data_IF_585488880191
#
_entry.id   IF_585488880191
#
_cell.length_a   1.000
_cell.length_b   1.000
_cell.length_c   1.000
_cell.angle_alpha   90.00
_cell.angle_beta   90.00
_cell.angle_gamma   90.00
#
_symmetry.space_group_name_H-M   'P 1'
#
loop_
_entity.id
_entity.type
_entity.pdbx_description
1 polymer ?
#
# COMPACT_ATOMS: atom_id res chain seq x y z
N UNK A 1 23.33 9.49 2.73
CA UNK A 1 23.17 8.34 2.62
C UNK A 1 22.14 7.91 1.35
N UNK A 2 22.93 7.58 0.42
CA UNK A 2 22.09 7.13 -1.29
C UNK A 2 21.00 6.45 -0.31
N UNK A 3 19.99 7.14 -1.20
CA UNK A 3 18.66 6.47 -1.20
C UNK A 3 18.26 5.65 -2.69
N UNK A 4 19.27 4.54 -3.00
CA UNK A 4 19.17 3.79 -4.06
C UNK A 4 18.38 2.83 -4.88
N UNK A 5 17.43 2.45 -3.63
CA UNK A 5 16.49 1.51 -4.21
C UNK A 5 14.94 2.34 -4.81
N UNK A 6 14.03 1.74 -5.43
CA UNK A 6 13.39 2.77 -5.83
C UNK A 6 11.62 1.70 -5.34
N UNK A 7 10.52 2.57 -5.22
CA UNK A 7 9.35 2.32 -4.76
C UNK A 7 8.54 2.30 -6.21
N UNK A 8 7.84 1.27 -6.28
CA UNK A 8 6.35 1.93 -7.76
C UNK A 8 5.09 1.55 -6.90
N UNK A 9 4.44 2.78 -7.03
CA UNK A 9 3.42 3.18 -6.89
C UNK A 9 2.15 2.61 -7.93
N UNK A 10 1.47 2.12 -8.06
CA UNK A 10 0.61 2.75 -9.43
C UNK A 10 -1.27 2.44 -9.02
N UNK A 11 -2.13 3.07 -9.68
CA UNK A 11 -3.32 2.87 -9.71
C UNK A 11 -4.24 2.99 -10.72
N UNK A 12 -5.02 1.36 -11.13
CA UNK A 12 -5.30 1.68 -12.30
C UNK A 12 -6.96 1.93 -12.34
N UNK A 13 -7.77 2.17 -13.80
CA UNK A 13 -9.18 3.00 -14.01
C UNK A 13 -9.42 1.34 -14.00
N UNK A 14 -10.19 1.11 -13.05
CA UNK A 14 -11.05 -0.73 -13.24
C UNK A 14 -12.32 -0.97 -14.27
N UNK A 15 -12.68 0.53 -14.30
CA UNK A 15 -13.56 0.24 -16.01
C UNK A 15 -12.86 0.50 -17.37
N UNK A 16 -11.83 0.83 -17.59
CA UNK A 16 -10.76 0.99 -18.42
C UNK A 16 -10.67 -0.54 -18.53
N UNK A 17 -9.91 -0.72 -17.63
CA UNK A 17 -8.97 -2.35 -17.42
C UNK A 17 -10.28 -3.16 -17.85
N UNK A 18 -11.37 -3.50 -17.03
CA UNK A 18 -12.40 -4.10 -17.77
C UNK A 18 -12.55 -4.42 -19.10
N UNK A 19 -12.71 -3.23 -19.86
CA UNK A 19 -13.09 -3.50 -21.23
C UNK A 19 -11.87 -3.41 -21.90
N UNK A 20 -10.40 -3.30 -21.74
CA UNK A 20 -9.69 -3.07 -22.51
C UNK A 20 -8.87 -4.50 -22.34
N UNK A 21 -8.91 -5.36 -21.28
CA UNK A 21 -8.34 -6.57 -20.50
C UNK A 21 -9.16 -7.35 -21.18
N UNK A 22 -10.57 -7.79 -21.73
CA UNK A 22 -11.48 -8.87 -21.96
C UNK A 22 -11.15 -9.00 -23.76
N UNK A 23 -10.26 -8.04 -24.27
CA UNK A 23 -10.11 -8.28 -25.47
C UNK A 23 -9.19 -9.01 -26.09
N UNK A 24 -8.21 -9.27 -24.53
CA UNK A 24 -6.63 -10.34 -24.81
C UNK A 24 -7.07 -11.53 -24.66
N UNK A 25 -8.21 -12.28 -24.69
CA UNK A 25 -8.70 -13.31 -24.28
C UNK A 25 -8.80 -14.08 -23.00
N UNK A 26 -8.32 -13.67 -22.10
CA UNK A 26 -8.07 -13.84 -20.71
C UNK A 26 -9.21 -13.93 -19.75
N UNK A 27 -9.63 -14.99 -19.01
CA UNK A 27 -11.31 -15.10 -18.36
C UNK A 27 -11.74 -14.37 -17.31
N UNK A 28 -10.40 -13.07 -16.87
CA UNK A 28 -10.81 -12.53 -15.92
C UNK A 28 -9.83 -11.19 -16.13
N UNK A 29 -10.49 -9.93 -15.91
CA UNK A 29 -9.61 -8.45 -15.44
C UNK A 29 -9.04 -8.34 -13.86
N UNK A 30 -9.43 -9.45 -13.75
CA UNK A 30 -8.21 -9.58 -12.09
C UNK A 30 -7.09 -10.37 -11.98
N UNK A 31 -7.16 -11.02 -13.57
CA UNK A 31 -5.48 -11.59 -14.06
C UNK A 31 -4.68 -10.34 -14.20
N UNK A 32 -4.70 -9.12 -14.70
CA UNK A 32 -4.14 -7.81 -15.27
C UNK A 32 -3.28 -7.87 -13.67
N UNK A 33 -3.90 -7.50 -12.38
CA UNK A 33 -2.92 -8.01 -11.23
C UNK A 33 -1.80 -9.07 -11.23
N UNK A 34 -1.56 -10.36 -11.53
CA UNK A 34 -0.66 -11.16 -11.69
C UNK A 34 0.25 -10.56 -12.35
N UNK A 35 -0.37 -10.31 -14.10
CA UNK A 35 0.31 -10.10 -14.93
C UNK A 35 1.51 -9.28 -14.78
N UNK A 36 1.30 -7.95 -14.52
CA UNK A 36 2.25 -6.86 -13.86
C UNK A 36 3.13 -7.42 -12.42
N UNK A 37 2.12 -8.08 -11.60
CA UNK A 37 3.34 -8.52 -10.81
C UNK A 37 4.53 -9.29 -11.49
N UNK A 38 4.03 -10.40 -11.88
CA UNK A 38 5.27 -11.37 -12.52
C UNK A 38 6.19 -10.67 -13.39
N UNK A 39 5.94 -9.58 -14.31
CA UNK A 39 6.84 -8.79 -14.92
C UNK A 39 7.61 -8.03 -14.29
N UNK A 40 6.58 -7.28 -13.01
CA UNK A 40 8.01 -6.74 -12.17
C UNK A 40 8.76 -7.53 -11.35
N UNK A 41 8.22 -8.63 -11.06
CA UNK A 41 9.16 -9.44 -9.75
C UNK A 41 10.65 -10.16 -11.13
N UNK A 42 10.01 -10.75 -12.25
CA UNK A 42 10.68 -10.42 -13.28
C UNK A 42 12.19 -9.73 -13.14
N UNK A 43 11.96 -8.68 -13.47
CA UNK A 43 12.60 -7.30 -13.21
C UNK A 43 13.27 -6.73 -12.02
N UNK A 44 13.44 -7.46 -10.81
CA UNK A 44 13.66 -7.18 -9.65
C UNK A 44 13.14 -5.82 -8.57
N UNK A 45 11.71 -6.29 -8.82
CA UNK A 45 10.50 -5.68 -7.89
C UNK A 45 10.29 -6.95 -7.13
N UNK A 46 9.98 -6.40 -5.77
CA UNK A 46 9.14 -7.46 -5.18
C UNK A 46 8.11 -6.68 -4.48
N UNK A 47 7.01 -7.51 -3.66
CA UNK A 47 5.43 -6.71 -3.42
C UNK A 47 5.82 -7.01 -1.84
N UNK A 48 6.17 -6.27 -1.20
CA UNK A 48 6.28 -6.60 0.18
C UNK A 48 5.43 -6.48 0.93
N UNK A 49 4.73 -5.47 0.59
CA UNK A 49 3.03 -5.54 1.37
C UNK A 49 2.15 -4.71 0.34
N UNK A 50 0.80 -4.56 0.50
CA UNK A 50 -0.25 -4.33 0.09
C UNK A 50 -0.14 -2.98 -0.90
N UNK A 51 0.67 -2.50 -0.73
CA UNK A 51 1.11 -0.65 -1.03
C UNK A 51 1.73 -0.43 -2.33
N UNK A 52 3.14 -1.10 -2.50
CA UNK A 52 3.78 -0.92 -3.84
C UNK A 52 4.26 -1.80 -3.66
N UNK A 53 5.48 -1.80 -5.40
CA UNK A 53 6.80 -2.33 -5.38
C UNK A 53 7.66 -2.19 -5.33
N UNK A 54 8.83 -2.91 -4.34
CA UNK A 54 10.24 -1.90 -4.33
C UNK A 54 11.04 -2.84 -4.68
N UNK A 55 12.25 -2.61 -5.41
CA UNK A 55 13.11 -2.79 -5.97
C UNK A 55 13.98 -3.95 -4.80
N UNK A 56 14.29 -4.68 -5.13
CA UNK A 56 14.95 -6.04 -4.00
C UNK A 56 16.15 -5.54 -3.79
N UNK A 57 17.00 -4.73 -4.58
CA UNK A 57 18.48 -4.25 -4.60
C UNK A 57 18.71 -2.66 -4.94
N UNK A 58 19.98 -2.25 -5.53
CA UNK A 58 20.18 -0.68 -6.03
C UNK A 58 19.41 -0.71 -7.00
N UNK A 59 18.76 0.22 -7.53
CA UNK A 59 17.93 0.89 -8.93
C UNK A 59 18.19 2.16 -9.53
N UNK A 60 18.51 3.07 -10.30
CA UNK A 60 18.43 4.00 -11.11
C UNK A 60 17.29 4.33 -11.07
N UNK A 61 16.25 5.27 -11.38
CA UNK A 61 15.72 5.90 -12.11
C UNK A 61 15.72 5.41 -14.16
N UNK A 62 16.63 5.22 -14.12
CA UNK A 62 16.60 5.01 -16.09
C UNK A 62 16.46 3.48 -15.74
N UNK A 63 16.78 2.76 -14.92
CA UNK A 63 16.66 1.41 -14.89
C UNK A 63 14.97 1.30 -14.26
N UNK A 64 14.39 1.59 -13.27
CA UNK A 64 13.32 1.85 -13.09
C UNK A 64 12.20 2.09 -14.04
N UNK A 65 12.45 3.06 -15.31
CA UNK A 65 11.59 3.56 -15.95
C UNK A 65 11.77 2.33 -17.32
N UNK A 66 13.05 1.96 -17.57
CA UNK A 66 13.07 0.83 -18.22
C UNK A 66 12.15 -0.54 -18.05
N UNK A 67 11.71 -0.58 -16.87
CA UNK A 67 10.91 -1.91 -16.09
C UNK A 67 9.59 -1.23 -16.51
N UNK A 68 8.79 0.09 -16.60
CA UNK A 68 8.08 0.61 -17.17
C UNK A 68 7.89 0.58 -18.91
N UNK A 69 8.66 0.75 -19.83
CA UNK A 69 8.72 0.56 -21.07
C UNK A 69 8.57 -1.36 -21.24
N UNK A 70 9.35 -1.94 -20.85
CA UNK A 70 8.98 -2.98 -20.91
C UNK A 70 7.49 -3.76 -20.32
N UNK A 71 6.74 -3.30 -19.42
CA UNK A 71 5.47 -3.41 -18.93
C UNK A 71 4.38 -2.47 -20.00
N UNK A 72 4.76 -1.68 -20.37
CA UNK A 72 4.04 -1.06 -22.16
C UNK A 72 4.04 -1.99 -23.35
N UNK A 73 5.09 -2.59 -23.51
CA UNK A 73 5.33 -3.37 -24.38
C UNK A 73 4.53 -4.59 -24.34
N UNK A 74 4.64 -5.34 -23.34
CA UNK A 74 4.74 -6.23 -22.92
C UNK A 74 3.12 -6.51 -23.12
N UNK A 75 2.31 -5.47 -22.22
CA UNK A 75 0.95 -5.28 -21.52
C UNK A 75 0.27 -4.19 -22.27
N UNK A 76 -0.30 -4.29 -23.33
CA UNK A 76 -0.72 -3.00 -24.36
C UNK A 76 -2.01 -2.49 -23.65
N UNK A 77 -2.83 -2.95 -22.87
CA UNK A 77 -4.18 -2.06 -22.11
C UNK A 77 -3.17 -0.92 -20.99
N UNK A 78 -1.72 -1.73 -20.36
CA UNK A 78 -0.99 -0.83 -19.07
C UNK A 78 -1.40 0.64 -19.31
N UNK A 79 -0.72 1.35 -20.16
CA UNK A 79 -0.88 2.46 -20.27
C UNK A 79 -2.36 3.22 -20.02
N UNK A 80 -2.77 2.89 -20.87
CA UNK A 80 -4.52 2.91 -20.97
C UNK A 80 -5.09 2.97 -20.09
N UNK A 81 -4.72 2.39 -18.89
CA UNK A 81 -5.69 1.99 -18.01
C UNK A 81 -5.40 2.39 -16.78
N UNK A 82 -4.03 3.16 -16.91
CA UNK A 82 -3.13 3.92 -15.75
C UNK A 82 -3.96 5.58 -15.64
N UNK A 83 -4.23 5.06 -13.81
CA UNK A 83 -4.83 6.43 -13.83
C UNK A 83 -3.73 6.98 -12.97
N UNK A 84 -2.56 6.71 -11.99
CA UNK A 84 -1.83 7.52 -11.04
C UNK A 84 -0.61 6.44 -11.54
N UNK A 85 0.28 7.06 -11.56
CA UNK A 85 1.83 5.99 -11.14
C UNK A 85 3.34 7.05 -10.26
N UNK A 86 3.86 6.74 -9.50
CA UNK A 86 4.72 7.22 -9.02
C UNK A 86 6.15 6.35 -8.70
N UNK A 87 7.06 6.61 -9.10
CA UNK A 87 7.90 6.63 -8.34
C UNK A 87 8.43 6.71 -7.21
N UNK A 88 9.08 6.60 -5.85
CA UNK A 88 9.87 7.19 -4.44
C UNK A 88 11.08 6.25 -4.70
N UNK A 89 12.00 7.16 -4.21
CA UNK A 89 13.49 7.21 -3.60
C UNK A 89 13.09 6.35 -2.42
N UNK A 90 13.45 4.96 -2.30
CA UNK A 90 13.48 4.70 -0.62
C UNK A 90 15.01 3.89 -0.35
N UNK A 91 15.14 4.27 1.13
CA UNK A 91 16.39 3.51 1.90
C UNK A 91 15.88 2.00 2.45
N UNK A 92 16.56 1.71 3.62
CA UNK A 92 15.73 0.49 4.32
C UNK A 92 14.79 0.93 5.06
N UNK A 93 14.00 -0.56 4.87
CA UNK A 93 12.80 -0.62 5.05
C UNK A 93 12.49 -2.09 6.70
N UNK A 94 12.13 -1.26 7.47
CA UNK A 94 12.55 -1.86 9.23
C UNK A 94 11.12 -2.49 9.28
N UNK A 95 11.14 -3.80 9.87
CA UNK A 95 10.03 -4.43 10.36
C UNK A 95 9.37 -3.47 11.93
N UNK A 96 8.64 -3.19 12.13
CA UNK A 96 7.99 -2.61 13.87
C UNK A 96 7.51 -3.08 14.38
N UNK A 97 6.42 -4.55 13.73
CA UNK A 97 5.55 -5.14 14.37
C UNK A 97 5.98 -5.80 15.53
N UNK A 98 7.22 -6.47 15.59
CA UNK A 98 7.46 -6.71 17.18
C UNK A 98 7.95 -5.65 17.92
N UNK A 99 8.19 -4.82 17.54
CA UNK A 99 9.01 -3.81 18.54
C UNK A 99 7.23 -2.72 18.78
N UNK A 100 6.36 -2.82 18.18
CA UNK A 100 4.90 -2.41 18.94
C UNK A 100 3.85 -3.76 19.57
N UNK A 101 4.68 -4.85 19.61
CA UNK A 101 3.67 -5.82 20.17
C UNK A 101 4.52 -6.08 21.66
N UNK A 102 6.08 -6.04 21.65
CA UNK A 102 6.89 -6.21 22.18
C UNK A 102 7.60 -5.15 23.19
N UNK A 103 8.21 -3.82 22.64
CA UNK A 103 8.36 -3.13 23.03
C UNK A 103 10.19 -3.00 22.81
N UNK A 104 10.48 -4.19 22.16
CA UNK A 104 11.84 -3.93 21.91
C UNK A 104 12.44 -3.10 20.43
N UNK A 105 13.43 -1.89 21.14
CA UNK A 105 13.84 -1.44 20.36
C UNK A 105 14.40 -1.48 19.10
N UNK A 106 14.24 -2.09 18.36
CA UNK A 106 14.78 -2.43 16.60
C UNK A 106 16.27 -1.60 16.68
N UNK A 107 17.58 -2.13 16.41
CA UNK A 107 19.00 -1.65 16.94
C UNK A 107 18.89 -0.78 15.21
N UNK A 108 18.79 0.26 15.14
CA UNK A 108 18.45 1.04 14.23
C UNK A 108 19.82 2.08 14.10
N UNK A 109 20.50 2.23 13.10
CA UNK A 109 21.63 2.87 12.86
C UNK A 109 21.00 4.63 12.68
N UNK A 110 22.17 4.86 13.57
CA UNK A 110 22.46 6.55 13.72
C UNK A 110 22.56 6.88 11.99
N UNK A 111 21.66 7.68 11.29
CA UNK A 111 21.51 8.36 10.64
C UNK A 111 20.85 9.36 10.22
N UNK A 112 21.35 10.31 9.02
CA UNK A 112 20.70 11.18 8.65
C UNK A 112 18.97 11.75 9.02
N UNK A 113 18.39 12.63 9.47
CA UNK A 113 16.52 12.57 9.39
C UNK A 113 16.68 12.39 7.83
N UNK A 114 15.61 11.58 7.64
CA UNK A 114 15.09 11.71 6.32
C UNK A 114 13.54 11.28 6.38
N UNK A 115 12.41 11.80 5.55
CA UNK A 115 11.25 11.22 5.44
C UNK A 115 10.41 10.09 5.79
N UNK A 116 9.85 9.76 6.85
CA UNK A 116 9.78 8.34 6.95
C UNK A 116 7.72 8.04 6.50
N UNK A 117 8.06 6.74 5.86
CA UNK A 117 6.64 5.97 5.29
C UNK A 117 6.24 5.10 6.44
N UNK A 118 5.38 4.46 6.98
CA UNK A 118 4.84 3.78 7.88
C UNK A 118 3.48 3.32 7.28
N UNK A 119 3.75 1.92 7.03
CA UNK A 119 2.86 1.00 6.57
C UNK A 119 2.23 -0.02 7.23
N UNK A 120 1.23 0.13 7.32
CA UNK A 120 0.66 -1.05 8.56
C UNK A 120 -0.61 -2.02 8.33
N UNK A 121 -1.11 -3.36 8.08
CA UNK A 121 -1.78 -3.90 7.98
C UNK A 121 -2.81 -4.40 9.08
N UNK A 122 -4.08 -4.32 8.78
CA UNK A 122 -4.75 -4.65 9.96
C UNK A 122 -5.78 -5.86 9.62
N UNK A 123 -5.96 -7.06 10.59
CA UNK A 123 -6.37 -7.92 10.12
C UNK A 123 -7.96 -7.74 10.75
N UNK A 124 -8.71 -7.52 10.08
CA UNK A 124 -10.74 -7.17 9.51
C UNK A 124 -11.55 -7.93 10.48
N UNK A 125 -10.85 -9.15 10.79
CA UNK A 125 -11.77 -9.62 11.88
C UNK A 125 -11.10 -9.82 13.07
N UNK A 126 -9.97 -9.54 13.65
CA UNK A 126 -9.51 -8.82 14.63
C UNK A 126 -10.20 -7.11 14.89
N UNK A 127 -10.14 -6.32 14.19
CA UNK A 127 -10.38 -5.36 14.10
C UNK A 127 -12.02 -5.33 14.42
N UNK A 128 -12.98 -6.11 13.56
CA UNK A 128 -14.04 -5.75 13.92
C UNK A 128 -14.26 -6.48 15.32
N UNK A 129 -13.63 -7.58 15.47
CA UNK A 129 -13.90 -7.81 17.24
C UNK A 129 -13.61 -6.88 18.38
N UNK A 130 -11.73 -6.61 17.99
CA UNK A 130 -11.70 -5.24 19.10
C UNK A 130 -11.95 -4.30 19.26
N UNK A 131 -12.87 -3.55 17.92
CA UNK A 131 -12.89 -1.90 17.81
C UNK A 131 -14.30 -2.17 19.00
N UNK A 132 -15.04 -3.06 19.65
CA UNK A 132 -15.85 -2.70 20.39
C UNK A 132 -17.41 -2.36 19.86
N UNK A 133 -17.73 -1.86 18.93
CA UNK A 133 -18.74 -1.36 19.17
C UNK A 133 -20.20 -2.79 18.07
N UNK A 134 -21.30 -2.51 18.72
CA UNK A 134 -22.19 -3.00 19.03
C UNK A 134 -23.09 -3.07 17.52
N UNK A 135 -22.31 -1.84 16.85
CA UNK A 135 -23.14 -1.39 15.30
C UNK A 135 -22.42 -2.49 14.25
N UNK A 136 -23.19 -3.10 13.22
CA UNK A 136 -22.67 -3.40 12.07
C UNK A 136 -21.73 -2.50 11.34
N UNK A 137 -20.39 -2.87 11.25
CA UNK A 137 -19.39 -2.23 10.41
C UNK A 137 -18.86 -0.96 10.98
N UNK A 138 -18.97 -0.96 12.50
CA UNK A 138 -18.50 0.72 12.82
C UNK A 138 -16.79 0.35 12.72
N UNK A 139 -16.26 -0.52 12.72
CA UNK A 139 -14.36 -0.81 12.76
C UNK A 139 -14.41 0.21 11.64
N UNK A 140 -15.22 0.46 10.75
CA UNK A 140 -14.65 1.10 9.25
C UNK A 140 -14.26 2.71 10.32
N UNK A 141 -14.86 3.26 11.28
CA UNK A 141 -14.61 4.56 11.57
C UNK A 141 -13.02 4.04 12.45
N UNK A 142 -12.36 2.98 12.73
CA UNK A 142 -11.15 3.03 12.90
C UNK A 142 -10.28 3.49 11.96
N UNK A 143 -10.24 3.59 10.87
CA UNK A 143 -9.31 4.21 9.72
C UNK A 143 -9.58 5.38 9.53
N UNK A 144 -10.97 6.12 9.82
CA UNK A 144 -11.02 7.67 10.11
C UNK A 144 -10.41 7.90 11.46
N UNK A 145 -10.04 7.53 12.35
CA UNK A 145 -9.25 7.72 13.54
C UNK A 145 -8.19 7.66 13.54
N UNK A 146 -7.29 6.54 12.93
CA UNK A 146 -6.27 6.05 12.49
C UNK A 146 -5.44 7.78 12.06
N UNK A 147 -6.12 7.84 10.37
CA UNK A 147 -5.95 8.93 9.40
C UNK A 147 -6.09 10.33 10.35
N UNK A 148 -6.84 10.69 11.30
CA UNK A 148 -6.58 11.68 11.62
C UNK A 148 -5.50 11.66 13.18
N UNK A 149 -5.51 10.92 13.62
CA UNK A 149 -3.97 10.73 14.55
C UNK A 149 -2.93 10.78 13.90
N UNK A 150 -2.57 9.93 13.00
CA UNK A 150 -1.41 10.55 11.78
C UNK A 150 -1.25 11.77 11.68
N UNK A 151 -2.69 12.19 10.54
CA UNK A 151 -2.21 13.82 10.20
C UNK A 151 -2.12 15.07 10.98
N UNK A 152 -2.41 14.70 12.33
CA UNK A 152 -2.34 16.05 13.75
C UNK A 152 -0.67 15.39 13.97
N UNK A 153 -0.08 14.39 13.89
CA UNK A 153 1.39 13.89 14.39
C UNK A 153 2.26 14.33 13.03
N UNK A 154 2.02 15.14 12.11
CA UNK A 154 2.69 15.26 10.99
C UNK A 154 2.93 14.31 9.76
N UNK A 155 2.13 13.37 9.85
CA UNK A 155 2.10 12.59 8.66
C UNK A 155 0.99 12.76 7.90
N UNK A 156 0.79 12.24 6.53
CA UNK A 156 -0.64 12.57 5.68
C UNK A 156 -0.60 11.21 5.26
N UNK A 157 -1.59 10.83 4.82
CA UNK A 157 -2.23 9.91 4.13
C UNK A 157 -1.54 9.54 2.50
N UNK A 158 -0.67 8.30 2.17
CA UNK A 158 -0.58 8.34 0.47
C UNK A 158 -1.38 7.14 0.23
N UNK A 159 -1.36 6.48 0.25
CA UNK A 159 -2.51 5.01 -0.04
C UNK A 159 -2.50 4.24 0.92
N UNK A 160 -3.79 3.31 0.72
CA UNK A 160 -4.49 2.39 1.44
C UNK A 160 -4.21 2.44 3.06
N UNK A 161 -2.95 2.03 3.68
CA UNK A 161 -2.78 2.00 4.99
C UNK A 161 -1.05 2.78 5.20
N UNK A 162 -0.84 3.26 4.03
CA UNK A 162 0.48 3.93 3.70
C UNK A 162 0.28 5.36 4.82
N UNK A 163 1.35 6.22 5.43
CA UNK A 163 1.56 7.66 5.91
C UNK A 163 2.84 8.15 6.05
N UNK A 164 2.94 8.82 5.14
CA UNK A 164 4.51 9.33 5.12
C UNK A 164 4.53 10.68 5.87
N UNK A 165 5.66 10.92 6.49
CA UNK A 165 6.13 12.69 7.40
C UNK A 165 6.31 13.49 6.41
N UNK A 166 5.69 14.98 6.87
CA UNK A 166 5.30 15.64 6.27
C UNK A 166 6.76 16.29 5.96
N UNK A 167 7.57 15.95 6.99
CA UNK A 167 9.24 16.68 7.26
C UNK A 167 9.72 15.54 7.55
N UNK A 168 11.50 15.81 6.96
CA UNK A 168 12.30 14.90 7.92
C UNK A 168 12.16 14.73 9.31
N UNK A 169 12.19 13.33 9.85
CA UNK A 169 12.47 13.21 11.19
C UNK A 169 13.54 11.78 11.27
N UNK A 170 13.94 11.44 12.42
CA UNK A 170 14.30 10.88 13.41
C UNK A 170 13.41 9.21 13.22
N UNK A 171 14.07 8.38 13.24
CA UNK A 171 13.63 7.03 13.14
C UNK A 171 12.66 7.29 14.57
N UNK A 172 13.32 6.95 15.77
CA UNK A 172 12.66 7.12 17.29
C UNK A 172 11.50 8.34 17.22
N UNK A 173 11.56 8.54 16.95
CA UNK A 173 10.01 9.95 16.70
C UNK A 173 9.05 9.56 15.94
N UNK A 174 9.31 8.75 14.92
CA UNK A 174 7.94 8.49 13.85
C UNK A 174 7.68 6.82 14.65
N UNK A 175 8.53 5.80 15.46
CA UNK A 175 7.89 5.04 16.15
C UNK A 175 7.39 5.26 17.48
N UNK A 176 7.67 6.72 18.10
CA UNK A 176 7.25 6.51 18.97
C UNK A 176 5.61 7.38 19.03
N UNK A 177 5.08 7.91 17.89
CA UNK A 177 4.00 8.23 16.89
C UNK A 177 3.41 6.83 16.94
N UNK A 178 3.37 5.68 16.38
CA UNK A 178 3.02 4.58 16.44
C UNK A 178 2.89 4.14 17.75
N UNK A 179 3.75 4.15 19.04
CA UNK A 179 3.49 4.31 20.05
C UNK A 179 2.41 4.51 20.62
N UNK A 180 2.49 5.84 20.31
CA UNK A 180 0.82 6.66 20.85
C UNK A 180 -0.45 6.29 20.36
N UNK A 181 0.04 5.92 18.83
CA UNK A 181 -0.95 5.63 17.89
C UNK A 181 -1.86 4.03 19.33
N UNK A 182 -1.00 3.31 19.25
CA UNK A 182 -1.29 1.82 19.99
C UNK A 182 -1.99 1.99 21.49
N UNK A 183 -1.55 3.15 22.31
CA UNK A 183 -1.89 3.50 23.45
C UNK A 183 -2.99 4.19 23.37
N UNK A 184 -3.34 5.08 22.76
CA UNK A 184 -4.75 5.52 22.22
C UNK A 184 -5.77 4.72 22.09
N UNK A 185 -5.34 3.89 21.11
CA UNK A 185 -6.41 2.52 20.18
C UNK A 185 -5.89 1.68 20.44
N UNK A 186 -5.94 0.47 21.93
CA UNK A 186 -5.83 -0.21 22.12
C UNK A 186 -5.89 -1.59 21.02
N UNK A 187 -6.97 -1.32 20.46
CA UNK A 187 -7.76 -2.50 19.40
C UNK A 187 -6.94 -2.27 17.78
N UNK A 188 -5.34 -1.46 17.85
CA UNK A 188 -4.94 -1.26 16.62
C UNK A 188 -4.05 -2.12 16.75
N UNK A 189 -2.82 -2.14 18.02
CA UNK A 189 -2.44 -3.34 18.40
C UNK A 189 -2.65 -4.62 18.29
N UNK A 190 -4.03 -5.22 18.89
CA UNK A 190 -4.79 -6.37 19.08
C UNK A 190 -5.23 -6.74 17.49
N UNK A 191 -5.55 -6.22 16.33
CA UNK A 191 -5.12 -6.08 14.83
C UNK A 191 -4.31 -5.82 13.88
N UNK A 192 -3.46 -5.94 14.78
CA UNK A 192 -1.70 -5.83 13.86
C UNK A 192 -1.76 -6.76 12.59
N UNK A 193 -1.62 -7.48 11.58
CA UNK A 193 -0.90 -8.27 11.14
C UNK A 193 0.37 -8.11 10.53
N UNK A 194 0.78 -7.00 10.27
CA UNK A 194 2.03 -6.10 9.67
C UNK A 194 2.19 -4.32 9.86
N UNK A 195 3.58 -4.41 10.30
CA UNK A 195 3.84 -3.04 10.44
C UNK A 195 5.36 -2.88 9.75
N UNK A 196 5.67 -1.95 9.04
CA UNK A 196 6.79 -1.41 8.22
C UNK A 196 6.84 0.16 8.56
N UNK A 197 8.11 0.43 9.00
CA UNK A 197 8.99 1.40 8.73
C UNK A 197 10.07 1.98 7.93
N UNK A 198 10.21 2.92 6.30
CA UNK A 198 10.58 2.88 5.14
C UNK A 198 11.19 4.42 5.45
N UNK A 199 12.66 4.58 4.84
CA UNK A 199 13.11 5.81 4.89
C UNK A 199 12.65 6.12 3.51
N UNK A 200 12.02 7.38 3.31
CA UNK A 200 11.68 8.03 1.65
C UNK A 200 12.57 9.05 1.55
N UNK A 201 13.09 9.29 0.20
CA UNK A 201 13.38 10.53 -0.48
C UNK A 201 12.55 10.99 -1.20
N UNK A 202 13.00 11.15 -2.59
CA UNK A 202 12.31 12.21 -3.44
C UNK A 202 11.32 11.51 -4.33
N UNK A 203 10.19 11.59 -4.79
CA UNK A 203 8.96 11.10 -5.13
C UNK A 203 9.16 11.71 -6.66
N UNK A 204 8.64 10.83 -7.77
CA UNK A 204 8.67 11.42 -8.99
C UNK A 204 7.20 11.12 -9.75
N UNK A 205 6.48 11.61 -10.65
CA UNK A 205 5.65 11.51 -11.32
C UNK A 205 5.92 10.89 -12.79
N UNK A 206 5.28 9.41 -12.52
CA UNK A 206 5.77 8.15 -13.50
C UNK A 206 4.72 8.19 -14.66
N UNK A 207 3.46 9.16 -14.53
CA UNK A 207 1.96 8.55 -15.31
C UNK A 207 2.32 9.58 -16.69
N UNK A 208 2.73 10.51 -16.84
CA UNK A 208 3.43 11.41 -17.83
C UNK A 208 4.00 11.01 -18.72
N UNK A 209 4.92 9.91 -18.51
CA UNK A 209 5.89 8.66 -18.69
C UNK A 209 5.23 7.74 -19.59
N UNK A 210 4.38 7.14 -18.34
CA UNK A 210 3.80 5.91 -19.24
C UNK A 210 2.31 6.37 -20.37
N UNK A 211 2.04 7.50 -20.34
CA UNK A 211 0.94 7.91 -21.23
C UNK A 211 1.59 8.81 -22.55
N UNK A 212 3.25 8.66 -22.32
CA UNK A 212 3.80 8.89 -23.67
C UNK A 212 4.01 10.87 -23.54
N UNK A 213 3.57 11.86 -22.78
CA UNK A 213 3.53 12.82 -22.59
C UNK A 213 5.70 12.88 -22.85
N UNK A 214 5.94 13.83 -23.71
CA UNK A 214 7.45 14.38 -23.55
C UNK A 214 7.96 14.42 -21.97
N UNK A 215 7.62 13.81 -21.15
CA UNK A 215 8.19 13.92 -19.66
C UNK A 215 9.55 14.25 -19.57
N UNK A 216 9.64 15.40 -19.06
CA UNK A 216 10.83 15.55 -18.09
C UNK A 216 10.45 15.03 -16.80
N UNK A 217 10.85 14.72 -16.32
CA UNK A 217 10.64 13.39 -14.74
C UNK A 217 10.77 14.80 -13.65
N UNK A 218 9.11 15.52 -13.08
CA UNK A 218 9.36 16.67 -12.25
C UNK A 218 9.11 16.03 -10.87
N UNK A 219 10.12 16.23 -10.20
CA UNK A 219 9.35 15.98 -8.87
C UNK A 219 8.38 16.09 -8.11
N UNK A 220 7.45 15.25 -7.45
CA UNK A 220 5.94 15.64 -6.88
C UNK A 220 6.45 16.11 -5.56
N UNK A 221 6.19 17.31 -5.50
CA UNK A 221 5.62 17.95 -3.90
C UNK A 221 4.99 16.63 -2.93
N UNK A 222 5.16 16.59 -1.61
CA UNK A 222 4.85 15.41 -0.81
C UNK A 222 3.31 15.49 -0.50
N UNK A 223 3.01 17.11 -0.25
CA UNK A 223 2.04 17.83 -0.17
C UNK A 223 0.47 17.48 -1.02
N UNK A 224 0.96 17.80 -2.48
CA UNK A 224 0.08 16.81 -3.40
C UNK A 224 -0.49 16.38 -3.67
N UNK A 225 0.06 14.86 -2.71
CA UNK A 225 -0.76 13.71 -2.55
C UNK A 225 -1.80 13.47 -1.52
N UNK A 226 -2.48 14.81 -1.57
CA UNK A 226 -3.79 14.60 -0.97
C UNK A 226 -4.56 14.05 -2.14
N UNK A 227 -4.99 12.76 -2.35
CA UNK A 227 -5.86 12.13 -3.54
C UNK A 227 -7.09 12.41 -2.42
N UNK A 228 -7.97 13.35 -2.83
CA UNK A 228 -9.35 12.99 -2.97
C UNK A 228 -9.97 11.95 -3.06
N UNK A 229 -10.13 10.88 -2.15
CA UNK A 229 -10.59 9.79 -1.21
C UNK A 229 -11.39 8.71 -2.73
N UNK A 230 -10.53 7.77 -3.20
CA UNK A 230 -11.35 6.78 -3.73
C UNK A 230 -12.13 6.35 -2.97
N UNK A 231 -13.25 5.91 -3.39
CA UNK A 231 -14.44 4.81 -2.46
C UNK A 231 -13.67 4.11 -1.86
N UNK A 232 -12.83 3.59 -1.07
CA UNK A 232 -12.27 2.81 -0.75
C UNK A 232 -12.78 1.41 -0.38
N UNK A 233 -14.24 1.78 0.31
CA UNK A 233 -14.96 0.44 0.77
C UNK A 233 -15.58 -0.53 -0.10
N UNK A 234 -15.44 0.43 -1.37
CA UNK A 234 -16.12 -0.99 -2.68
C UNK A 234 -15.27 -1.48 -3.27
N UNK A 235 -13.90 -1.42 -3.35
CA UNK A 235 -13.33 -2.28 -3.94
C UNK A 235 -12.78 -2.90 -3.30
N UNK A 236 -12.04 -2.58 -1.77
CA UNK A 236 -11.27 -3.35 -1.00
C UNK A 236 -12.47 -4.97 -0.55
N UNK A 237 -13.90 -4.28 -0.35
CA UNK A 237 -14.25 -5.36 0.14
C UNK A 237 -15.32 -6.68 -1.15
N UNK A 238 -14.79 -6.30 -2.35
CA UNK A 238 -14.58 -7.27 -3.59
C UNK A 238 -13.42 -8.53 -3.34
N UNK A 239 -12.41 -7.34 -3.06
CA UNK A 239 -11.01 -8.63 -2.86
C UNK A 239 -10.64 -9.50 -1.66
N UNK A 240 -11.47 -8.72 -0.66
CA UNK A 240 -11.40 -9.21 0.19
C UNK A 240 -12.28 -10.54 0.72
N UNK A 241 -13.53 -10.25 0.55
CA UNK A 241 -14.47 -11.67 -0.05
C UNK A 241 -13.98 -12.47 -0.85
N UNK A 242 -12.96 -12.43 -1.73
CA UNK A 242 -12.92 -13.20 -2.54
C UNK A 242 -11.30 -13.80 -2.06
N UNK A 243 -10.65 -13.37 -1.27
CA UNK A 243 -9.18 -13.37 -0.92
C UNK A 243 -9.79 -14.76 0.20
N UNK A 244 -10.63 -14.39 1.31
CA UNK A 244 -11.60 -14.88 2.70
C UNK A 244 -11.99 -16.72 2.01
N UNK A 245 -12.60 -16.16 0.81
CA UNK A 245 -13.11 -17.56 0.24
C UNK A 245 -12.25 -18.74 -0.49
N UNK A 246 -10.93 -18.23 -0.80
CA UNK A 246 -10.23 -18.40 -1.43
C UNK A 246 -9.79 -19.64 -0.21
N UNK A 247 -8.78 -18.62 0.59
CA UNK A 247 -8.76 -19.62 2.01
C UNK A 247 -9.52 -20.69 2.75
N UNK A 248 -10.74 -20.25 3.05
CA UNK A 248 -11.66 -21.06 3.42
C UNK A 248 -11.79 -22.68 2.79
N UNK A 249 -11.63 -22.10 1.08
CA UNK A 249 -11.71 -23.54 0.15
C UNK A 249 -10.11 -24.37 0.47
N UNK A 250 -9.32 -23.42 0.30
CA UNK A 250 -7.90 -24.28 1.05
C UNK A 250 -7.83 -25.00 2.28
N UNK A 251 -8.76 -24.22 3.36
CA UNK A 251 -8.42 -25.14 4.58
C UNK A 251 -9.51 -25.92 5.16
N UNK A 252 -10.54 -26.15 3.65
CA UNK A 252 -11.58 -27.40 4.01
C UNK A 252 -13.07 -26.90 4.85
N UNK A 253 -12.80 -25.57 5.10
CA UNK A 253 -14.40 -24.67 5.91
C UNK A 253 -15.28 -24.72 5.05
N UNK A 254 -16.50 -25.24 5.28
CA UNK A 254 -17.41 -24.96 4.46
C UNK A 254 -18.14 -23.61 4.83
N UNK A 255 -18.75 -22.67 3.93
CA UNK A 255 -18.70 -21.24 4.50
C UNK A 255 -20.72 -21.92 5.19
N UNK A 256 -20.25 -20.62 6.17
CA UNK A 256 -21.84 -21.45 7.28
C UNK A 256 -23.34 -21.63 6.45
N UNK A 257 -24.26 -21.85 6.54
CA UNK A 257 -25.21 -22.08 5.63
C UNK A 257 -26.24 -20.83 5.80
N UNK A 258 -26.86 -20.11 5.31
CA UNK A 258 -27.92 -18.86 5.67
C UNK A 258 -28.64 -19.24 6.37
N UNK A 259 -28.73 -18.96 7.60
CA UNK A 259 -30.02 -19.34 8.07
C UNK A 259 -30.77 -18.13 8.10
N UNK A 260 -31.86 -18.18 6.78
CA UNK A 260 -33.02 -17.01 6.44
C UNK A 260 -33.66 -17.94 6.18
N UNK A 261 -34.38 -18.67 7.55
CA UNK A 261 -36.22 -18.86 7.30
C UNK A 261 -36.70 -18.92 8.92
N UNK A 262 -37.51 -17.72 9.12
CA UNK A 262 -38.90 -18.16 10.48
C UNK A 262 -39.27 -17.41 10.28
N UNK A 263 -40.44 -16.51 9.87
CA UNK A 263 -41.78 -16.08 9.87
C UNK A 263 -42.11 -15.03 10.82
#
# INVERSE_FOLDING_TARGET
>A
MELDRKEFHFDLDVDSLKRTYSDHGSSSWNAAWSDIRELLEEHGFEKPQYSGYESVGKMSYLEAYHVIDILSDKLPWFSSCMKAATFTEIGESYDVKEFLENGMQPSLPLRPDTRKELHFDLEMAALSENYGSIRPNAWRGAWTLIRNFMERNGFIHTQYSGYESKAAMPIDKALAVMEELQQRYPWFKDSLLAASLTEVGERHDALSYIKGSNGTIVPVPTHSLEHEEPDFFSSEIGDMKNASTELSKRNGLEPPKNLNKVH
#
